data_IF_468346983936
#
_entry.id   IF_468346983936
#
_cell.length_a   1.000
_cell.length_b   1.000
_cell.length_c   1.000
_cell.angle_alpha   90.00
_cell.angle_beta   90.00
_cell.angle_gamma   90.00
#
_symmetry.space_group_name_H-M   'P 1'
#
loop_
_entity.id
_entity.type
_entity.pdbx_description
1 polymer ?
#
# COMPACT_ATOMS: atom_id res chain seq x y z
N UNK A 1 5.75 -1.18 49.01
CA UNK A 1 4.88 -1.94 48.87
C UNK A 1 4.23 -3.26 49.57
N UNK A 2 3.43 -2.72 50.18
CA UNK A 2 2.92 -4.26 51.19
C UNK A 2 1.98 -5.23 49.92
N UNK A 3 2.68 -5.91 49.99
CA UNK A 3 1.97 -6.75 48.82
C UNK A 3 1.83 -8.59 49.19
N UNK A 4 0.68 -8.99 49.51
CA UNK A 4 0.83 -10.26 50.02
C UNK A 4 1.08 -11.59 49.03
N UNK A 5 1.84 -12.50 49.51
CA UNK A 5 2.29 -13.94 48.47
C UNK A 5 1.28 -14.20 47.19
N UNK A 6 -0.08 -14.03 47.67
CA UNK A 6 -0.77 -14.62 46.69
C UNK A 6 -1.34 -13.36 45.46
N UNK A 7 -1.04 -11.92 46.32
CA UNK A 7 -0.83 -10.78 45.28
C UNK A 7 0.11 -11.07 43.87
N UNK A 8 1.43 -10.75 44.72
CA UNK A 8 2.66 -11.74 44.06
C UNK A 8 2.05 -12.76 42.67
N UNK A 9 1.81 -13.75 43.66
CA UNK A 9 1.27 -14.59 42.08
C UNK A 9 0.67 -14.29 40.98
N UNK A 10 -0.42 -13.96 41.50
CA UNK A 10 -1.21 -13.26 40.21
C UNK A 10 -0.51 -12.46 39.16
N UNK A 11 0.32 -11.41 39.74
CA UNK A 11 1.24 -10.54 39.07
C UNK A 11 1.91 -11.17 38.12
N UNK A 12 2.59 -12.21 38.44
CA UNK A 12 3.51 -12.84 37.92
C UNK A 12 2.69 -13.94 36.80
N UNK A 13 1.73 -14.46 37.03
CA UNK A 13 0.76 -15.19 36.19
C UNK A 13 0.61 -14.49 34.95
N UNK A 14 0.05 -13.03 35.21
CA UNK A 14 -0.80 -11.93 34.51
C UNK A 14 0.68 -11.88 34.02
N UNK A 15 1.64 -11.60 33.86
CA UNK A 15 2.93 -11.30 33.55
C UNK A 15 3.56 -12.02 32.24
N UNK A 16 3.47 -13.63 32.88
CA UNK A 16 3.71 -14.25 32.17
C UNK A 16 2.91 -14.62 30.88
N UNK A 17 1.90 -14.82 31.30
CA UNK A 17 0.54 -15.10 29.70
C UNK A 17 0.79 -13.54 28.96
N UNK A 18 0.47 -12.40 29.41
CA UNK A 18 1.13 -11.82 29.06
C UNK A 18 2.16 -11.50 27.77
N UNK A 19 3.61 -11.78 28.23
CA UNK A 19 4.47 -12.06 27.13
C UNK A 19 4.87 -12.85 25.98
N UNK A 20 3.65 -14.03 27.15
CA UNK A 20 3.57 -15.34 26.25
C UNK A 20 3.00 -14.64 24.67
N UNK A 21 2.07 -14.24 25.09
CA UNK A 21 1.17 -14.01 23.68
C UNK A 21 1.37 -13.02 22.77
N UNK A 22 2.42 -11.65 23.78
CA UNK A 22 2.88 -11.05 22.62
C UNK A 22 3.94 -11.44 22.15
N UNK A 23 5.01 -12.33 22.83
CA UNK A 23 5.84 -13.42 21.97
C UNK A 23 5.29 -14.20 20.63
N UNK A 24 4.19 -14.50 20.59
CA UNK A 24 3.32 -15.75 19.56
C UNK A 24 2.83 -14.59 18.73
N UNK A 25 3.16 -13.44 18.60
CA UNK A 25 2.44 -12.00 17.72
C UNK A 25 1.03 -11.95 17.84
N UNK A 26 0.34 -12.09 19.07
CA UNK A 26 -0.52 -11.71 19.46
C UNK A 26 -0.93 -9.93 19.63
N UNK A 27 0.41 -9.56 19.67
CA UNK A 27 0.57 -8.00 20.22
C UNK A 27 0.33 -7.39 18.96
N UNK A 28 -0.24 -6.59 18.54
CA UNK A 28 -0.36 -5.75 17.30
C UNK A 28 0.75 -5.05 16.36
N UNK A 29 1.36 -6.00 15.26
CA UNK A 29 2.94 -5.31 15.08
C UNK A 29 2.18 -3.68 14.74
N UNK A 30 3.38 -2.53 14.76
CA UNK A 30 3.08 -1.28 13.91
C UNK A 30 2.75 -1.45 12.78
N UNK A 31 1.50 -0.75 11.97
CA UNK A 31 1.15 -0.88 10.60
C UNK A 31 2.04 0.07 9.56
N UNK A 32 3.09 -1.22 8.98
CA UNK A 32 3.24 -0.23 7.80
C UNK A 32 2.54 0.19 6.45
N UNK A 33 1.58 0.72 6.70
CA UNK A 33 1.03 1.39 5.87
C UNK A 33 1.57 2.91 5.76
N UNK A 34 2.28 3.34 7.30
CA UNK A 34 2.17 4.38 7.11
C UNK A 34 3.66 4.99 6.67
N UNK A 35 4.74 3.95 6.29
CA UNK A 35 5.99 3.81 5.31
C UNK A 35 6.05 3.90 4.01
N UNK A 36 4.48 3.64 3.92
CA UNK A 36 4.46 2.88 1.87
C UNK A 36 3.59 4.31 1.96
N UNK A 37 4.36 4.89 0.71
CA UNK A 37 4.06 6.12 -0.43
C UNK A 37 2.42 5.17 -0.85
N UNK A 38 1.59 6.62 -0.90
CA UNK A 38 0.65 6.14 -1.70
C UNK A 38 0.18 5.98 -3.13
N UNK A 39 -0.65 4.69 -3.47
CA UNK A 39 0.05 4.71 -5.12
C UNK A 39 -0.57 6.24 -5.78
N UNK A 40 0.29 6.43 -6.43
CA UNK A 40 0.49 7.76 -7.55
C UNK A 40 -0.23 7.78 -8.48
N UNK A 41 -0.98 6.89 -8.77
CA UNK A 41 -1.82 6.50 -9.52
C UNK A 41 -2.96 6.51 -9.40
N UNK A 42 -3.91 6.59 -8.19
CA UNK A 42 -4.94 7.43 -7.64
C UNK A 42 -5.73 8.83 -8.12
N UNK A 43 -6.58 8.53 -8.52
CA UNK A 43 -7.17 10.18 -8.93
C UNK A 43 -6.77 10.80 -10.29
N UNK A 44 -6.06 9.85 -11.34
CA UNK A 44 -5.01 10.46 -12.29
C UNK A 44 -6.20 9.59 -13.65
N UNK A 45 -6.49 9.96 -14.97
CA UNK A 45 -7.04 9.82 -16.24
C UNK A 45 -6.23 9.05 -16.33
N UNK A 46 -7.03 7.27 -16.93
CA UNK A 46 -6.19 6.80 -17.89
C UNK A 46 -6.30 7.09 -19.18
N UNK A 47 -5.83 6.33 -19.97
CA UNK A 47 -5.99 6.51 -21.61
C UNK A 47 -5.29 5.61 -22.27
N UNK A 48 -5.49 4.93 -23.25
CA UNK A 48 -4.77 3.76 -24.06
C UNK A 48 -4.36 4.45 -24.97
N UNK A 49 -2.94 3.99 -25.66
CA UNK A 49 -2.16 5.05 -27.02
C UNK A 49 -1.30 3.27 -27.03
N UNK A 50 -0.34 3.39 -28.34
CA UNK A 50 0.13 2.60 -28.73
C UNK A 50 1.76 3.72 -28.89
N UNK A 51 2.42 2.74 -28.53
CA UNK A 51 4.28 3.06 -28.50
C UNK A 51 4.71 3.33 -29.74
N UNK A 52 5.40 4.54 -30.39
CA UNK A 52 5.48 4.93 -31.27
C UNK A 52 6.75 5.08 -31.27
N UNK A 53 7.43 3.95 -31.10
CA UNK A 53 8.94 3.97 -31.32
C UNK A 53 9.45 2.69 -32.45
N UNK A 54 8.78 2.25 -32.57
CA UNK A 54 8.93 0.44 -33.51
C UNK A 54 7.73 0.35 -33.97
N UNK A 55 7.71 -0.50 -35.10
CA UNK A 55 6.65 -1.25 -35.81
C UNK A 55 6.31 -2.65 -34.72
N UNK A 56 6.30 -2.63 -33.74
CA UNK A 56 5.97 -3.55 -33.04
C UNK A 56 4.29 -3.28 -32.14
N UNK A 57 4.09 -2.10 -32.03
CA UNK A 57 2.90 -1.52 -31.41
C UNK A 57 2.14 -2.11 -30.62
N UNK A 58 3.46 -2.27 -29.64
CA UNK A 58 2.75 -2.11 -27.73
C UNK A 58 2.24 -1.55 -27.39
N UNK A 59 0.87 -2.04 -26.97
CA UNK A 59 -0.15 -1.40 -26.29
C UNK A 59 0.26 -0.84 -24.72
N UNK A 60 -0.03 1.02 -24.51
CA UNK A 60 0.60 1.64 -23.45
C UNK A 60 -1.26 2.16 -22.84
N UNK A 61 -0.81 2.20 -21.39
CA UNK A 61 -1.61 3.03 -20.67
C UNK A 61 -0.77 4.67 -20.06
N UNK A 62 -1.88 5.12 -20.54
CA UNK A 62 -0.98 6.81 -20.05
C UNK A 62 -2.01 7.54 -18.59
N UNK A 63 -1.47 7.75 -18.13
CA UNK A 63 -1.59 8.33 -16.79
C UNK A 63 -1.59 10.24 -16.87
N UNK A 64 -2.73 10.66 -16.63
CA UNK A 64 -2.31 12.05 -17.07
C UNK A 64 -3.14 12.51 -15.36
N UNK A 65 -2.81 13.85 -14.93
CA UNK A 65 -3.29 14.56 -13.63
C UNK A 65 -4.58 14.74 -13.92
N UNK A 66 -5.35 14.51 -12.86
CA UNK A 66 -7.00 15.13 -12.66
C UNK A 66 -7.81 13.99 -13.02
N UNK A 67 -9.11 14.32 -13.57
CA UNK A 67 -10.12 13.67 -13.73
C UNK A 67 -10.83 14.00 -15.19
N UNK A 68 -9.81 15.05 -15.76
CA UNK A 68 -10.33 15.20 -17.54
C UNK A 68 -11.61 16.18 -17.39
N UNK A 69 -11.47 17.29 -16.18
CA UNK A 69 -12.44 18.49 -15.91
C UNK A 69 -12.11 19.55 -16.89
N UNK A 70 -12.24 20.40 -17.67
CA UNK A 70 -12.09 21.58 -18.62
C UNK A 70 -11.40 22.56 -17.86
N UNK A 71 -11.00 22.74 -16.61
CA UNK A 71 -10.27 23.53 -16.03
C UNK A 71 -9.09 22.88 -15.15
N UNK A 72 -8.73 21.54 -15.87
CA UNK A 72 -7.28 20.87 -15.54
C UNK A 72 -6.59 20.79 -16.40
N UNK A 73 -5.37 21.44 -16.29
CA UNK A 73 -4.62 20.89 -17.58
C UNK A 73 -4.01 19.71 -17.25
N UNK A 74 -4.21 18.95 -18.37
CA UNK A 74 -3.86 17.22 -18.39
C UNK A 74 -2.29 16.87 -18.71
N UNK A 75 -1.57 16.93 -17.41
CA UNK A 75 -0.17 16.42 -17.98
C UNK A 75 -0.14 15.07 -17.68
N UNK A 76 0.86 14.33 -18.36
CA UNK A 76 0.81 12.64 -18.13
C UNK A 76 2.20 12.83 -17.29
N UNK A 77 1.76 11.79 -16.27
CA UNK A 77 3.26 11.88 -14.93
C UNK A 77 3.38 10.19 -15.26
N UNK A 78 2.66 9.21 -15.95
CA UNK A 78 3.11 8.29 -15.74
C UNK A 78 2.81 7.09 -17.29
N UNK A 79 3.70 6.27 -17.94
CA UNK A 79 3.18 5.54 -18.47
C UNK A 79 3.81 4.28 -18.63
N UNK A 80 2.67 3.00 -18.66
CA UNK A 80 3.15 1.31 -18.41
C UNK A 80 2.84 0.87 -19.73
N UNK A 81 2.91 -0.16 -19.66
CA UNK A 81 2.04 -1.57 -20.89
C UNK A 81 0.89 -1.76 -20.43
N UNK A 82 0.18 -2.06 -21.61
CA UNK A 82 -1.31 -2.35 -21.42
C UNK A 82 -1.17 -3.84 -21.73
N UNK A 83 -1.78 -4.45 -19.83
CA UNK A 83 -1.73 -6.02 -19.98
C UNK A 83 -2.82 -6.62 -20.83
N UNK A 84 -3.94 -5.94 -21.50
CA UNK A 84 -4.71 -6.63 -22.16
C UNK A 84 -4.06 -6.83 -23.76
N UNK A 85 -3.07 -6.26 -24.45
CA UNK A 85 -2.80 -6.03 -25.51
C UNK A 85 -1.90 -7.12 -25.79
N UNK A 86 -2.01 -7.65 -26.80
CA UNK A 86 -1.70 -9.03 -26.97
C UNK A 86 -0.28 -9.44 -27.27
N UNK A 87 0.46 -8.21 -27.92
CA UNK A 87 1.30 -8.54 -28.52
C UNK A 87 2.71 -7.86 -27.50
N UNK A 88 2.78 -7.28 -26.58
CA UNK A 88 3.30 -6.26 -25.20
C UNK A 88 3.28 -7.41 -24.45
#
# INVERSE_FOLDING_TARGET
MDMNRRQFFKVCGIGLGATSMAALGMAPEPAFAESIRHFKLSNTKETRNTCPYCSVGCGLILYSRGTGGKNVDQQIIHVEGDSDHPVN
#
